data_IF_531181441537
#
_entry.id   IF_531181441537
#
_cell.length_a   1.000
_cell.length_b   1.000
_cell.length_c   1.000
_cell.angle_alpha   90.00
_cell.angle_beta   90.00
_cell.angle_gamma   90.00
#
_symmetry.space_group_name_H-M   'P 1'
#
loop_
_entity.id
_entity.type
_entity.pdbx_description
1 polymer ?
#
# COMPACT_ATOMS: atom_id res chain seq x y z
N UNK A 1 24.93 -12.47 -2.62
CA UNK A 1 24.18 -12.35 -1.72
C UNK A 1 22.88 -12.73 -1.73
N UNK A 2 22.62 -14.25 -1.50
CA UNK A 2 21.10 -14.49 -1.21
C UNK A 2 20.41 -13.43 -0.39
N UNK A 3 19.37 -12.98 -0.71
CA UNK A 3 18.70 -12.25 0.38
C UNK A 3 17.97 -13.06 0.66
N UNK A 4 17.68 -12.45 2.56
CA UNK A 4 16.29 -13.80 2.80
C UNK A 4 15.10 -13.51 2.74
N UNK A 5 14.53 -14.30 2.29
CA UNK A 5 13.23 -13.82 1.99
C UNK A 5 11.77 -13.63 3.21
N UNK A 6 11.64 -12.75 3.34
CA UNK A 6 10.79 -12.53 4.13
C UNK A 6 9.31 -13.30 4.65
N UNK A 7 9.01 -13.63 3.20
CA UNK A 7 7.41 -14.52 2.63
C UNK A 7 7.60 -15.00 1.13
N UNK A 8 7.34 -16.00 1.50
CA UNK A 8 7.38 -16.62 -0.01
C UNK A 8 5.64 -17.28 -0.16
N UNK A 9 4.99 -16.90 -1.33
CA UNK A 9 3.81 -17.34 -1.65
C UNK A 9 3.94 -18.67 -2.63
N UNK A 10 3.35 -19.56 -2.97
CA UNK A 10 3.80 -20.55 -3.68
C UNK A 10 2.17 -21.52 -4.34
N UNK A 11 2.10 -20.89 -5.61
CA UNK A 11 0.44 -21.33 -6.20
C UNK A 11 -0.50 -21.17 -5.23
N UNK A 12 -0.51 -20.29 -4.61
CA UNK A 12 -1.37 -20.10 -3.45
C UNK A 12 -3.40 -20.01 -4.24
N UNK A 13 -4.06 -20.67 -3.71
CA UNK A 13 -5.60 -20.90 -4.32
C UNK A 13 -6.77 -20.75 -3.26
N UNK A 14 -7.53 -19.98 -3.69
CA UNK A 14 -8.49 -20.20 -2.60
C UNK A 14 -10.01 -19.83 -3.30
N UNK A 15 -10.59 -21.35 -3.00
CA UNK A 15 -12.05 -21.30 -2.99
C UNK A 15 -12.95 -21.32 -2.10
N UNK A 16 -14.03 -20.75 -1.82
CA UNK A 16 -14.80 -20.52 -0.46
C UNK A 16 -16.18 -21.78 -1.05
N UNK A 17 -16.78 -21.48 0.34
CA UNK A 17 -18.04 -22.92 0.20
C UNK A 17 -19.04 -22.51 -0.80
N UNK A 18 -19.20 -21.52 -0.91
CA UNK A 18 -20.49 -20.99 -2.13
C UNK A 18 -19.87 -20.76 -3.64
N UNK A 19 -18.74 -21.41 -3.76
CA UNK A 19 -18.04 -21.58 -5.21
C UNK A 19 -17.25 -20.32 -5.52
N UNK A 20 -17.14 -19.40 -4.71
CA UNK A 20 -16.30 -18.04 -5.13
C UNK A 20 -14.71 -18.29 -5.00
N UNK A 21 -14.01 -18.70 -6.40
CA UNK A 21 -12.93 -18.70 -6.27
C UNK A 21 -12.31 -17.15 -5.84
N UNK A 22 -11.54 -16.85 -5.27
CA UNK A 22 -10.94 -15.41 -4.48
C UNK A 22 -9.45 -15.84 -4.71
N UNK A 23 -8.77 -16.41 -4.90
CA UNK A 23 -7.50 -16.94 -5.58
C UNK A 23 -7.12 -17.98 -6.42
N UNK A 24 -6.17 -17.58 -7.54
CA UNK A 24 -6.29 -18.82 -9.03
C UNK A 24 -4.69 -18.64 -8.98
N UNK A 25 -4.43 -19.65 -7.48
CA UNK A 25 -3.04 -20.17 -7.93
C UNK A 25 -1.80 -18.40 -7.63
N UNK A 26 -1.72 -17.36 -6.70
CA UNK A 26 -0.94 -16.69 -7.03
C UNK A 26 0.73 -17.24 -6.59
N UNK A 27 1.73 -16.39 -7.05
CA UNK A 27 2.88 -16.29 -6.76
C UNK A 27 3.41 -14.92 -6.07
N UNK A 28 4.18 -15.19 -4.70
CA UNK A 28 4.35 -13.69 -4.54
C UNK A 28 5.79 -13.96 -3.66
N UNK A 29 7.14 -13.03 -3.28
CA UNK A 29 7.82 -12.73 -3.00
C UNK A 29 8.28 -11.79 -2.21
N UNK A 30 8.54 -11.39 -0.92
CA UNK A 30 8.93 -10.54 -0.37
C UNK A 30 9.57 -10.47 0.37
N UNK A 31 11.14 -9.70 0.11
CA UNK A 31 12.54 -9.65 0.90
C UNK A 31 12.55 -9.17 2.24
N UNK A 32 13.40 -9.54 3.07
CA UNK A 32 13.54 -8.99 4.33
C UNK A 32 13.91 -7.84 4.42
N UNK A 33 13.26 -7.20 5.18
CA UNK A 33 13.31 -5.12 5.05
C UNK A 33 12.52 -4.50 4.17
N UNK A 34 11.70 -5.16 3.03
CA UNK A 34 11.41 -4.40 2.16
C UNK A 34 10.03 -3.63 2.20
N UNK A 35 9.83 -3.11 1.97
CA UNK A 35 8.18 -2.19 1.70
C UNK A 35 7.54 -2.46 0.82
N UNK A 36 6.55 -3.41 1.01
CA UNK A 36 5.77 -4.00 -0.46
C UNK A 36 4.84 -3.45 -0.62
N UNK A 37 3.88 -3.41 -1.74
CA UNK A 37 2.88 -3.18 -1.79
C UNK A 37 2.36 -4.01 -2.55
N UNK A 38 0.92 -4.75 -1.86
CA UNK A 38 0.07 -5.37 -2.58
C UNK A 38 -1.32 -4.62 -2.97
N UNK A 39 -1.31 -4.10 -4.66
CA UNK A 39 -2.39 -3.42 -4.78
C UNK A 39 -3.69 -3.93 -5.70
N UNK A 40 -3.94 -3.37 -5.71
CA UNK A 40 -5.65 -4.10 -6.53
C UNK A 40 -6.72 -3.53 -5.76
N UNK A 41 -8.30 -3.70 -7.17
CA UNK A 41 -9.42 -3.12 -6.53
C UNK A 41 -9.94 -4.15 -5.71
N UNK A 42 -11.47 -3.64 -5.17
CA UNK A 42 -12.46 -4.50 -4.42
C UNK A 42 -12.36 -5.67 -4.36
N UNK A 43 -11.96 -6.40 -4.22
CA UNK A 43 -12.22 -8.52 -4.63
C UNK A 43 -11.19 -8.46 -5.42
N UNK A 44 -10.34 -8.10 -5.49
CA UNK A 44 -9.53 -8.87 -6.31
C UNK A 44 -8.31 -9.92 -5.84
N UNK A 45 -8.63 -9.82 -3.94
CA UNK A 45 -8.19 -11.04 -3.28
C UNK A 45 -7.34 -10.76 -2.10
N UNK A 46 -6.92 -9.64 -2.24
CA UNK A 46 -6.30 -9.04 -1.49
C UNK A 46 -6.27 -8.97 0.28
N UNK A 47 -7.63 -9.36 1.01
CA UNK A 47 -7.83 -9.35 2.08
C UNK A 47 -8.00 -11.16 2.27
N UNK A 48 -8.12 -11.75 1.28
CA UNK A 48 -8.00 -13.32 1.39
C UNK A 48 -6.52 -13.34 1.43
N UNK A 49 -5.93 -12.95 0.59
CA UNK A 49 -4.42 -13.38 1.19
C UNK A 49 -3.70 -13.08 2.41
N UNK A 50 -4.05 -11.90 2.85
CA UNK A 50 -3.80 -11.86 4.17
C UNK A 50 -4.66 -12.31 5.22
N UNK A 51 -5.70 -12.58 5.07
CA UNK A 51 -6.38 -13.77 5.94
C UNK A 51 -5.42 -14.96 5.69
N UNK A 52 -5.11 -15.59 4.65
CA UNK A 52 -4.53 -16.38 4.67
C UNK A 52 -3.50 -16.68 5.31
N UNK A 53 -2.12 -15.94 5.07
CA UNK A 53 -0.70 -15.73 5.65
C UNK A 53 -0.69 -15.19 7.39
N UNK A 54 -2.42 -15.19 7.57
CA UNK A 54 -2.35 -14.27 9.61
C UNK A 54 -3.50 -15.65 9.89
N UNK A 55 -3.82 -16.81 9.26
CA UNK A 55 -4.30 -17.84 9.27
C UNK A 55 -5.92 -17.54 10.12
N UNK A 56 -6.25 -16.35 9.69
CA UNK A 56 -7.62 -16.19 9.65
C UNK A 56 -8.87 -17.24 8.75
N UNK A 57 -8.32 -17.22 7.50
CA UNK A 57 -8.48 -18.13 6.38
C UNK A 57 -8.08 -19.43 6.03
N UNK A 58 -8.61 -20.42 5.81
CA UNK A 58 -7.79 -21.64 5.10
C UNK A 58 -7.49 -21.64 3.69
N UNK A 59 -6.47 -21.71 3.54
CA UNK A 59 -6.50 -21.53 1.91
C UNK A 59 -6.72 -23.42 1.30
N UNK A 60 -7.36 -23.32 -0.15
CA UNK A 60 -7.51 -24.46 -0.77
C UNK A 60 -6.06 -25.18 -0.94
N UNK A 61 -5.20 -24.62 -1.67
CA UNK A 61 -4.22 -25.43 -2.23
C UNK A 61 -2.98 -24.05 -1.90
N UNK A 62 -1.60 -24.76 -2.63
CA UNK A 62 -0.18 -23.91 -2.90
C UNK A 62 0.67 -23.74 -1.43
N UNK A 63 1.28 -22.90 -1.11
CA UNK A 63 2.01 -23.26 -0.28
C UNK A 63 2.86 -21.64 0.64
N UNK A 64 2.74 -21.28 2.11
CA UNK A 64 3.35 -19.95 2.40
C UNK A 64 4.52 -20.16 3.41
N UNK A 65 5.63 -19.67 3.32
CA UNK A 65 6.28 -19.95 4.24
C UNK A 65 6.99 -18.15 4.49
N UNK A 66 7.03 -18.05 5.85
CA UNK A 66 7.52 -16.58 6.42
C UNK A 66 8.62 -17.04 7.28
N UNK A 67 9.86 -15.97 6.60
CA UNK A 67 11.16 -16.25 7.29
C UNK A 67 11.71 -17.70 7.54
N UNK A 68 11.44 -18.83 6.17
CA UNK A 68 11.55 -20.16 6.04
C UNK A 68 11.20 -21.30 6.48
N UNK A 69 10.21 -20.70 7.99
CA UNK A 69 9.35 -21.41 8.54
C UNK A 69 7.41 -21.71 7.41
N UNK A 70 7.43 -23.08 7.04
CA UNK A 70 5.86 -23.25 6.21
C UNK A 70 4.77 -22.94 7.08
N UNK A 71 3.60 -22.44 6.68
CA UNK A 71 2.46 -22.22 7.42
C UNK A 71 1.77 -23.40 8.06
N UNK A 72 1.91 -24.42 7.15
CA UNK A 72 0.97 -25.90 7.47
C UNK A 72 1.70 -26.81 8.58
N UNK A 73 3.42 -26.01 8.46
CA UNK A 73 4.11 -27.30 9.32
C UNK A 73 4.08 -26.45 10.66
N UNK A 74 4.29 -25.31 11.13
CA UNK A 74 4.48 -24.50 12.38
C UNK A 74 3.72 -22.90 12.18
N UNK A 75 2.30 -23.04 12.47
CA UNK A 75 1.44 -21.73 11.74
C UNK A 75 1.63 -20.99 13.11
N UNK A 76 2.22 -21.27 14.69
CA UNK A 76 2.37 -20.96 16.03
C UNK A 76 3.73 -19.70 15.79
N UNK A 77 4.80 -19.89 15.30
CA UNK A 77 5.97 -19.75 14.56
C UNK A 77 5.61 -18.50 14.06
N UNK A 78 5.20 -18.99 12.55
CA UNK A 78 4.55 -17.75 11.54
C UNK A 78 3.88 -16.92 12.18
N UNK A 79 2.87 -17.19 13.16
CA UNK A 79 2.47 -16.10 13.73
C UNK A 79 3.23 -14.66 14.37
N UNK A 80 3.84 -15.32 15.09
CA UNK A 80 4.55 -14.46 16.06
C UNK A 80 5.80 -14.16 15.54
N UNK A 81 6.00 -14.54 14.19
CA UNK A 81 6.90 -12.98 12.99
C UNK A 81 5.85 -12.24 12.50
N UNK A 82 4.59 -12.52 12.14
CA UNK A 82 3.68 -11.27 11.80
C UNK A 82 2.95 -10.46 12.52
N UNK A 83 2.96 -8.90 12.65
CA UNK A 83 2.00 -8.16 13.27
C UNK A 83 1.08 -7.84 12.41
N UNK A 84 -0.22 -8.03 12.45
CA UNK A 84 -1.10 -7.39 11.38
C UNK A 84 -2.17 -5.70 11.96
N UNK A 85 -2.20 -4.93 11.01
CA UNK A 85 -3.17 -4.30 11.46
C UNK A 85 -4.23 -4.09 9.99
N UNK A 86 -5.21 -4.73 10.61
CA UNK A 86 -6.63 -4.75 10.07
C UNK A 86 -7.50 -3.53 9.39
N UNK A 87 -7.90 -3.38 8.86
CA UNK A 87 -8.95 -2.60 8.12
C UNK A 87 -9.34 -1.69 9.30
N UNK A 88 -10.50 -2.53 10.05
CA UNK A 88 -11.14 -1.74 10.76
C UNK A 88 -10.78 -2.22 12.38
N UNK A 89 -11.16 -0.80 13.58
CA UNK A 89 -10.84 -1.15 14.54
C UNK A 89 -11.09 -2.54 15.73
N UNK A 90 -10.31 -3.69 15.62
CA UNK A 90 -11.32 -4.67 16.04
C UNK A 90 -10.83 -4.87 17.56
N UNK A 91 -10.53 -3.75 18.40
CA UNK A 91 -10.37 -3.75 19.90
C UNK A 91 -11.80 -3.14 20.68
N UNK A 92 -11.73 -3.42 21.84
CA UNK A 92 -12.59 -3.52 23.09
C UNK A 92 -12.78 -1.50 23.24
N UNK A 93 -13.16 -0.81 22.62
CA UNK A 93 -13.01 0.61 22.79
C UNK A 93 -13.22 1.35 24.12
N UNK A 94 -14.08 0.38 25.18
CA UNK A 94 -14.07 0.96 26.59
C UNK A 94 -13.33 0.78 27.23
N UNK A 95 -11.80 -0.18 26.93
CA UNK A 95 -10.45 -0.17 27.48
C UNK A 95 -9.87 0.66 27.01
N UNK A 96 -8.63 0.82 28.24
CA UNK A 96 -7.74 2.22 27.78
C UNK A 96 -6.45 1.16 26.61
N UNK A 97 -5.72 1.93 26.00
CA UNK A 97 -4.66 1.65 25.75
C UNK A 97 -3.91 0.79 26.06
N UNK A 98 -3.68 1.25 26.84
CA UNK A 98 -2.51 0.15 28.21
C UNK A 98 -2.85 -1.35 28.03
N UNK A 99 -4.03 -1.18 28.61
CA UNK A 99 -4.68 -2.56 28.74
C UNK A 99 -4.83 -3.35 27.02
N UNK A 100 -5.70 -2.81 26.54
CA UNK A 100 -5.28 -3.22 24.91
C UNK A 100 -3.98 -3.89 24.28
N UNK A 101 -2.73 -2.85 24.89
CA UNK A 101 -1.66 -3.47 24.01
C UNK A 101 -1.30 -4.59 25.04
N UNK A 102 -1.08 -4.54 26.53
CA UNK A 102 -0.73 -5.49 27.44
C UNK A 102 -1.40 -6.60 26.98
N UNK A 103 -3.18 -7.09 26.82
CA UNK A 103 -3.41 -8.10 26.19
C UNK A 103 -3.04 -8.78 25.26
N UNK A 104 -2.67 -8.15 23.92
CA UNK A 104 -2.09 -8.37 23.17
C UNK A 104 -0.97 -8.55 23.44
N UNK A 105 0.24 -8.30 24.09
CA UNK A 105 1.10 -9.13 24.25
C UNK A 105 1.21 -10.82 24.98
N UNK A 106 -0.10 -10.58 25.55
CA UNK A 106 -0.49 -11.88 26.36
C UNK A 106 -0.67 -12.71 25.24
N UNK A 107 -1.35 -13.05 24.51
CA UNK A 107 -1.48 -13.71 23.46
C UNK A 107 -0.66 -13.93 22.69
N UNK A 108 0.69 -13.49 22.68
CA UNK A 108 1.44 -13.89 21.99
C UNK A 108 2.66 -14.56 23.16
N UNK A 109 2.30 -14.65 24.51
CA UNK A 109 2.88 -15.61 25.40
C UNK A 109 4.36 -14.66 26.16
N UNK A 110 4.04 -13.31 26.31
CA UNK A 110 5.13 -12.13 26.93
C UNK A 110 5.00 -12.26 27.83
N UNK A 111 5.84 -12.56 28.70
CA UNK A 111 6.09 -12.75 30.22
C UNK A 111 5.77 -11.07 30.94
N UNK A 112 5.07 -10.81 31.88
CA UNK A 112 4.37 -9.86 32.52
C UNK A 112 5.26 -8.43 32.04
N UNK A 113 6.57 -9.10 33.10
CA UNK A 113 7.58 -7.41 32.69
C UNK A 113 7.85 -6.94 31.44
N UNK A 114 8.34 -8.07 30.66
CA UNK A 114 8.42 -7.95 28.91
C UNK A 114 7.03 -6.85 28.14
N UNK A 115 5.98 -7.22 28.48
CA UNK A 115 5.23 -6.99 28.18
C UNK A 115 4.55 -5.73 28.57
N UNK A 116 4.77 -5.55 29.77
CA UNK A 116 4.70 -4.13 30.51
C UNK A 116 5.37 -2.86 29.77
N UNK A 117 6.76 -3.38 29.74
CA UNK A 117 8.27 -2.55 29.23
C UNK A 117 7.79 -2.06 27.50
N UNK A 118 6.90 -3.24 27.12
CA UNK A 118 6.87 -3.06 25.59
C UNK A 118 5.80 -2.01 25.17
N UNK A 119 4.72 -2.82 25.93
CA UNK A 119 3.28 -1.75 25.54
C UNK A 119 3.89 -0.03 25.92
N UNK A 120 4.41 0.25 27.07
CA UNK A 120 4.95 1.65 27.28
C UNK A 120 5.84 1.91 26.07
N UNK A 121 7.47 1.34 25.91
CA UNK A 121 7.43 1.61 24.53
C UNK A 121 7.13 1.98 23.35
N UNK A 122 6.54 0.79 22.97
CA UNK A 122 5.45 1.62 21.67
C UNK A 122 4.32 2.46 21.85
N UNK A 123 3.54 2.69 22.85
CA UNK A 123 2.65 3.79 23.03
C UNK A 123 3.91 5.10 23.02
N UNK A 124 4.93 5.54 23.92
CA UNK A 124 4.81 6.55 23.90
C UNK A 124 5.85 6.28 21.84
N UNK A 125 6.23 5.53 21.49
CA UNK A 125 6.24 5.47 20.05
C UNK A 125 5.60 5.95 18.95
N UNK A 126 3.94 5.77 19.58
CA UNK A 126 2.84 6.28 18.78
C UNK A 126 2.32 7.22 19.37
N UNK A 127 3.13 8.32 20.41
CA UNK A 127 2.55 9.10 21.23
C UNK A 127 1.24 9.55 21.71
N UNK A 128 0.99 8.12 22.14
CA UNK A 128 -0.21 7.91 23.08
C UNK A 128 -0.09 7.91 24.91
N UNK A 129 1.43 7.88 25.20
CA UNK A 129 1.36 7.56 26.51
C UNK A 129 0.56 8.23 27.52
N UNK A 130 0.55 10.06 27.02
CA UNK A 130 -0.13 10.36 27.63
C UNK A 130 -1.85 10.12 28.23
N UNK A 131 -2.46 9.55 27.10
CA UNK A 131 -3.98 8.93 27.21
C UNK A 131 -4.04 7.45 27.00
N UNK A 132 -2.95 7.02 27.86
CA UNK A 132 -2.86 5.43 28.13
C UNK A 132 -3.80 4.72 28.87
N UNK A 133 -4.34 5.40 30.20
CA UNK A 133 -5.18 5.24 31.27
C UNK A 133 -6.73 5.82 30.52
N UNK A 134 -6.74 6.20 29.22
CA UNK A 134 -8.13 7.15 29.10
C UNK A 134 -8.92 6.04 28.33
N UNK A 135 -10.38 5.85 28.34
CA UNK A 135 -10.61 4.97 27.63
C UNK A 135 -10.47 5.26 26.06
N UNK A 136 -10.36 4.14 24.97
CA UNK A 136 -9.95 4.21 23.46
C UNK A 136 -11.22 4.96 23.04
N UNK A 137 -12.18 5.03 23.58
CA UNK A 137 -13.68 5.20 22.76
C UNK A 137 -13.15 6.73 22.37
N UNK A 138 -12.42 7.01 23.59
CA UNK A 138 -12.33 8.95 23.20
C UNK A 138 -11.09 9.41 22.37
N UNK A 139 -10.53 8.29 21.59
CA UNK A 139 -9.44 8.83 20.85
C UNK A 139 -10.05 9.04 19.60
N UNK A 140 -9.31 10.17 19.20
CA UNK A 140 -9.68 10.30 17.72
C UNK A 140 -9.52 9.38 16.76
N UNK A 141 -9.76 9.49 15.53
CA UNK A 141 -9.66 8.11 14.23
C UNK A 141 -7.89 7.37 14.18
N UNK A 142 -7.29 8.87 13.54
CA UNK A 142 -5.83 8.60 14.19
C UNK A 142 -5.03 8.20 15.53
N UNK A 143 -5.69 8.40 16.38
CA UNK A 143 -5.38 8.22 17.55
C UNK A 143 -5.47 6.35 17.95
N UNK A 144 -6.78 6.07 17.19
CA UNK A 144 -6.72 4.26 17.16
C UNK A 144 -6.06 4.10 16.34
N UNK A 145 -5.92 4.22 14.93
CA UNK A 145 -5.12 3.67 14.11
C UNK A 145 -3.71 3.50 14.57
N UNK A 146 -3.00 4.51 15.25
CA UNK A 146 -1.33 4.51 16.20
C UNK A 146 -1.26 3.57 17.10
N UNK A 147 -2.64 3.42 17.99
CA UNK A 147 -3.26 2.30 18.63
C UNK A 147 -3.25 0.91 17.96
N UNK A 148 -3.51 1.14 17.03
CA UNK A 148 -3.33 -0.65 15.87
C UNK A 148 -1.73 -1.13 16.18
N UNK A 149 -1.39 -0.09 15.21
CA UNK A 149 0.01 -0.11 15.04
C UNK A 149 1.05 -0.60 16.25
N UNK A 150 0.60 0.10 17.63
CA UNK A 150 1.15 -0.16 18.89
C UNK A 150 0.95 -1.90 19.03
N UNK A 151 -0.41 -2.21 18.90
CA UNK A 151 -0.56 -3.46 19.42
C UNK A 151 -0.09 -4.52 18.51
N UNK A 152 -0.01 -4.55 17.13
CA UNK A 152 0.43 -5.13 16.37
C UNK A 152 1.98 -5.58 16.41
N UNK A 153 2.94 -4.29 16.96
CA UNK A 153 4.10 -4.00 17.19
C UNK A 153 4.26 -4.64 18.69
N UNK A 154 3.45 -4.79 19.44
CA UNK A 154 4.32 -5.19 21.15
C UNK A 154 4.89 -6.20 21.20
N UNK A 155 4.58 -7.68 20.35
CA UNK A 155 5.02 -8.80 20.27
C UNK A 155 6.67 -8.73 19.48
N UNK A 156 7.10 -7.30 18.90
CA UNK A 156 8.08 -7.13 17.91
C UNK A 156 8.38 -8.01 16.30
N UNK A 157 7.42 -8.38 15.80
CA UNK A 157 7.37 -9.03 14.70
C UNK A 157 8.28 -8.37 13.92
N UNK A 158 8.72 -9.63 13.11
CA UNK A 158 9.96 -9.09 11.74
C UNK A 158 9.14 -8.43 10.22
N UNK A 159 7.75 -9.01 10.33
CA UNK A 159 7.07 -8.66 9.21
C UNK A 159 5.49 -7.84 10.12
N UNK A 160 5.34 -6.47 9.19
CA UNK A 160 4.11 -5.86 9.53
C UNK A 160 3.21 -5.81 8.04
N UNK A 161 2.16 -6.17 8.43
CA UNK A 161 0.89 -6.32 7.45
C UNK A 161 -0.15 -5.42 7.95
N UNK A 162 -0.38 -4.44 6.60
CA UNK A 162 -1.45 -3.47 7.20
C UNK A 162 -2.43 -3.51 5.70
N UNK A 163 -3.78 -3.67 6.63
CA UNK A 163 -4.33 -4.00 5.46
C UNK A 163 -5.25 -2.13 5.42
N UNK A 164 -5.09 -1.42 4.41
CA UNK A 164 -5.64 -0.37 3.92
C UNK A 164 -5.32 0.83 5.14
N UNK A 165 -4.45 0.76 5.29
CA UNK A 165 -3.92 1.64 6.75
C UNK A 165 -4.21 2.90 6.71
N UNK A 166 -4.66 3.95 6.03
CA UNK A 166 -5.33 5.28 5.83
C UNK A 166 -6.75 5.64 4.95
N UNK A 167 -7.37 4.49 4.86
CA UNK A 167 -8.48 4.75 4.48
C UNK A 167 -9.05 5.14 5.31
N UNK A 168 -9.74 6.78 4.73
CA UNK A 168 -10.90 7.60 5.50
C UNK A 168 -10.41 8.63 6.49
N UNK A 169 -8.81 8.58 6.00
CA UNK A 169 -8.50 9.26 6.95
C UNK A 169 -7.93 11.35 6.37
N UNK A 170 -7.91 12.14 6.89
CA UNK A 170 -7.34 13.19 6.31
C UNK A 170 -5.91 12.90 5.97
N UNK A 171 -5.34 14.06 5.36
CA UNK A 171 -4.39 14.24 4.42
C UNK A 171 -3.09 14.26 5.56
N UNK A 172 -3.29 15.20 6.83
CA UNK A 172 -1.99 15.45 7.47
C UNK A 172 -2.07 14.05 8.49
N UNK A 173 -2.53 13.18 8.64
CA UNK A 173 -3.01 12.18 9.30
C UNK A 173 -2.37 11.12 7.96
N UNK A 174 -2.47 11.04 7.35
CA UNK A 174 -1.88 9.84 6.26
C UNK A 174 -0.68 10.15 6.28
N UNK A 175 -0.13 11.60 6.05
CA UNK A 175 1.44 11.76 5.77
C UNK A 175 1.78 11.61 7.11
N UNK A 176 1.25 11.92 8.21
CA UNK A 176 1.95 11.22 9.00
C UNK A 176 1.81 9.68 9.73
N UNK A 177 1.16 8.80 9.61
CA UNK A 177 1.07 7.36 9.27
C UNK A 177 2.50 6.92 8.51
N UNK A 178 2.38 7.41 7.12
CA UNK A 178 3.41 7.12 6.12
C UNK A 178 4.56 7.25 7.13
N UNK A 179 4.95 8.45 7.20
CA UNK A 179 6.23 8.80 7.97
C UNK A 179 6.47 7.83 9.11
N UNK A 180 5.21 7.54 9.91
CA UNK A 180 5.77 6.09 10.77
C UNK A 180 6.28 5.39 9.96
N UNK A 181 5.31 4.54 9.26
CA UNK A 181 6.04 3.29 9.04
C UNK A 181 7.06 3.59 8.15
N UNK A 182 7.65 4.80 7.99
CA UNK A 182 8.87 4.45 6.81
C UNK A 182 10.17 4.59 8.14
N UNK A 183 9.97 4.67 8.92
CA UNK A 183 10.51 4.79 10.54
C UNK A 183 10.67 3.40 10.89
N UNK A 184 9.45 3.21 11.02
CA UNK A 184 8.91 1.53 11.08
C UNK A 184 10.18 0.19 9.94
N UNK A 185 10.26 0.81 9.19
CA UNK A 185 10.23 -0.14 8.13
C UNK A 185 12.36 0.27 8.02
N UNK A 186 12.80 1.40 8.24
CA UNK A 186 13.73 1.62 8.64
C UNK A 186 14.63 0.94 10.00
N UNK A 187 13.78 0.64 10.69
CA UNK A 187 14.54 -0.22 11.49
C UNK A 187 14.53 -1.63 11.50
N UNK A 188 14.56 -1.95 10.17
CA UNK A 188 14.54 -3.54 10.07
C UNK A 188 13.15 -4.05 9.69
N UNK A 189 11.67 -3.55 10.19
CA UNK A 189 10.92 -4.27 10.03
C UNK A 189 10.26 -4.43 8.59
N UNK A 190 10.20 -5.46 8.08
CA UNK A 190 9.64 -5.78 6.65
C UNK A 190 8.21 -5.29 6.68
N UNK A 191 7.45 -4.68 6.11
CA UNK A 191 6.36 -3.95 5.57
C UNK A 191 5.41 -4.32 4.83
N UNK A 192 4.21 -4.89 4.38
CA UNK A 192 3.45 -5.35 3.55
C UNK A 192 2.20 -4.26 3.78
N UNK A 193 2.01 -3.91 2.81
CA UNK A 193 0.88 -2.64 2.67
C UNK A 193 -0.24 -3.00 1.80
N UNK A 194 -1.39 -3.30 1.74
CA UNK A 194 -2.66 -3.44 0.69
C UNK A 194 -3.25 -1.81 0.66
N UNK A 195 -3.39 -1.82 -0.02
CA UNK A 195 -4.10 -0.08 -0.31
C UNK A 195 -4.45 -0.03 -1.73
N UNK A 196 -5.63 0.65 -2.19
CA UNK A 196 -6.46 1.54 -3.49
C UNK A 196 -5.84 2.58 -3.46
N UNK A 197 -5.45 3.77 -2.63
CA UNK A 197 -4.89 4.64 -2.66
C UNK A 197 -3.03 4.62 -3.38
N UNK A 198 -2.81 4.75 -4.60
CA UNK A 198 -1.54 4.48 -5.22
C UNK A 198 -1.00 5.82 -5.14
N UNK A 199 -1.18 6.83 -4.49
CA UNK A 199 -0.16 7.48 -4.00
C UNK A 199 1.07 7.00 -2.63
N UNK A 200 -0.05 6.18 -1.88
CA UNK A 200 0.60 6.01 -0.95
C UNK A 200 1.48 4.52 -1.85
N UNK A 201 1.34 3.55 -2.17
CA UNK A 201 2.15 2.80 -2.76
C UNK A 201 3.39 3.73 -3.12
N UNK A 202 3.42 4.65 -4.10
CA UNK A 202 3.98 5.28 -4.80
C UNK A 202 5.00 6.19 -4.14
N UNK A 203 4.77 6.46 -2.69
CA UNK A 203 4.98 7.20 -1.50
C UNK A 203 6.25 6.16 -0.93
N UNK A 204 5.58 5.04 -0.45
CA UNK A 204 6.36 4.06 0.14
C UNK A 204 6.90 2.88 0.44
N UNK A 205 6.22 2.32 -0.87
CA UNK A 205 6.80 1.39 -1.57
C UNK A 205 8.03 1.14 -2.83
N UNK A 206 8.88 0.01 -1.93
CA UNK A 206 9.70 -0.16 -2.94
C UNK A 206 9.91 -1.10 -4.39
N UNK A 207 8.37 -2.25 -3.66
CA UNK A 207 8.15 -3.32 -4.83
C UNK A 207 6.99 -3.17 -4.54
N UNK A 208 5.94 -3.53 -6.11
CA UNK A 208 4.76 -3.47 -5.95
C UNK A 208 4.14 -4.89 -6.86
N UNK A 209 3.51 -4.99 -5.99
CA UNK A 209 2.36 -6.31 -6.93
C UNK A 209 0.61 -6.20 -6.89
N UNK A 210 0.42 -6.34 -8.31
CA UNK A 210 -0.89 -5.74 -8.62
C UNK A 210 -1.67 -6.97 -8.84
N UNK A 211 -2.67 -7.27 -7.85
CA UNK A 211 -3.65 -8.55 -8.05
C UNK A 211 -4.78 -8.20 -8.29
N UNK A 212 -5.45 -8.84 -9.73
CA UNK A 212 -6.57 -8.70 -10.14
C UNK A 212 -7.56 -10.28 -10.28
N UNK A 213 -8.80 -10.48 -9.86
CA UNK A 213 -9.91 -11.34 -10.27
C UNK A 213 -8.40 -12.76 -9.74
N UNK A 214 -8.11 -12.47 -8.46
CA UNK A 214 -7.39 -13.10 -7.43
C UNK A 214 -5.87 -14.13 -8.08
N UNK A 215 -5.99 -13.55 -9.28
CA UNK A 215 -4.38 -13.48 -10.03
C UNK A 215 -3.23 -12.34 -9.95
N UNK A 216 -2.15 -12.56 -9.78
CA UNK A 216 -1.17 -11.25 -9.86
C UNK A 216 -0.70 -11.10 -11.25
N UNK A 217 -1.21 -9.87 -11.31
CA UNK A 217 -0.76 -9.48 -13.07
C UNK A 217 0.47 -8.73 -13.31
N UNK A 218 1.17 -8.23 -11.96
CA UNK A 218 2.39 -7.49 -11.82
C UNK A 218 3.07 -8.18 -11.06
N UNK A 219 4.27 -7.98 -10.88
CA UNK A 219 5.04 -7.71 -9.69
C UNK A 219 6.35 -7.64 -9.80
N UNK A 220 6.62 -6.22 -9.43
CA UNK A 220 8.12 -5.91 -10.68
C UNK A 220 8.65 -4.30 -9.08
N UNK A 221 9.37 -3.87 -9.34
CA UNK A 221 10.17 -2.86 -8.53
C UNK A 221 9.32 -1.36 -9.09
N UNK A 222 8.53 -0.43 -8.15
CA UNK A 222 8.44 0.86 -8.74
C UNK A 222 8.74 1.45 -9.89
N UNK A 223 10.05 1.65 -9.71
CA UNK A 223 10.57 2.20 -11.02
C UNK A 223 10.59 1.87 -12.31
N UNK A 224 10.74 0.45 -12.23
CA UNK A 224 10.47 -0.39 -13.22
C UNK A 224 8.62 -0.53 -13.77
N UNK A 225 7.79 -0.41 -13.16
CA UNK A 225 6.28 -0.42 -12.92
C UNK A 225 6.33 1.04 -13.34
N UNK A 226 6.81 2.20 -13.42
CA UNK A 226 6.87 3.41 -13.91
C UNK A 226 7.12 3.84 -14.77
N UNK A 227 8.22 2.54 -15.48
CA UNK A 227 8.98 3.16 -17.08
C UNK A 227 8.12 2.02 -18.07
N UNK A 228 7.12 1.54 -17.71
CA UNK A 228 5.78 0.98 -18.68
C UNK A 228 5.12 2.36 -19.38
N UNK A 229 4.95 3.19 -18.12
CA UNK A 229 3.99 4.22 -18.84
C UNK A 229 5.03 4.81 -20.31
N UNK A 230 4.18 5.05 -21.61
CA UNK A 230 4.75 5.38 -22.17
C UNK A 230 4.10 7.10 -22.85
N UNK A 231 3.16 7.52 -21.91
CA UNK A 231 3.06 8.58 -21.92
C UNK A 231 2.66 9.29 -20.67
N UNK A 232 2.81 10.45 -20.89
CA UNK A 232 2.97 11.38 -19.08
C UNK A 232 2.29 12.58 -19.94
N UNK A 233 1.29 12.53 -19.02
CA UNK A 233 0.22 13.77 -19.25
C UNK A 233 0.74 15.07 -17.83
N UNK A 234 1.29 16.49 -18.15
CA UNK A 234 1.39 17.42 -17.37
C UNK A 234 0.02 18.40 -17.96
N UNK A 235 0.57 19.04 -16.71
CA UNK A 235 -0.44 20.58 -16.42
C UNK A 235 0.14 21.01 -16.54
N UNK A 236 -0.06 22.36 -17.63
CA UNK A 236 0.27 23.79 -17.52
C UNK A 236 -0.12 24.90 -17.26
N UNK A 237 -0.12 25.40 -16.11
CA UNK A 237 -0.63 26.61 -15.86
C UNK A 237 0.56 28.01 -16.23
N UNK A 238 -0.98 28.87 -17.45
CA UNK A 238 -0.58 29.52 -18.14
C UNK A 238 -0.70 30.83 -18.07
N UNK A 239 -0.09 32.40 -17.70
CA UNK A 239 0.05 33.39 -17.59
C UNK A 239 -0.74 34.23 -17.93
N UNK A 240 -1.37 33.97 -19.36
CA UNK A 240 -2.45 34.24 -19.77
C UNK A 240 -3.58 33.21 -20.51
N UNK A 241 -4.76 33.75 -21.39
CA UNK A 241 -5.40 33.07 -21.66
C UNK A 241 -5.16 32.44 -22.89
N UNK A 242 -4.98 31.17 -23.19
CA UNK A 242 -4.33 30.44 -24.43
C UNK A 242 -4.66 30.98 -25.74
N UNK A 243 -4.29 31.16 -26.84
CA UNK A 243 -4.79 31.53 -28.27
C UNK A 243 -5.74 30.46 -28.69
N UNK A 244 -7.02 31.18 -29.23
CA UNK A 244 -7.36 30.25 -30.14
C UNK A 244 -6.93 29.45 -31.27
N UNK A 245 -6.55 28.55 -31.64
CA UNK A 245 -5.95 27.68 -32.03
C UNK A 245 -4.14 27.17 -31.74
N UNK A 246 -4.22 27.10 -30.48
CA UNK A 246 -3.09 26.59 -30.24
C UNK A 246 -2.78 25.03 -30.90
N UNK A 247 -1.66 24.75 -31.32
CA UNK A 247 -1.53 23.80 -32.56
C UNK A 247 0.03 23.26 -31.66
N UNK A 248 0.43 22.16 -31.39
CA UNK A 248 1.27 21.52 -30.41
C UNK A 248 2.07 20.11 -31.29
N UNK A 249 1.90 20.29 -32.45
CA UNK A 249 2.46 19.45 -33.46
C UNK A 249 2.81 18.17 -32.85
N UNK A 250 2.38 17.38 -33.11
CA UNK A 250 2.28 15.67 -32.21
C UNK A 250 1.68 15.88 -31.29
N UNK A 251 1.95 16.66 -30.67
CA UNK A 251 1.18 16.73 -28.60
C UNK A 251 -0.38 16.41 -28.60
N UNK A 252 -0.88 15.36 -28.20
CA UNK A 252 -2.08 15.52 -27.60
C UNK A 252 -2.58 16.87 -26.73
N UNK A 253 -2.76 17.53 -26.96
CA UNK A 253 -3.81 18.62 -25.71
C UNK A 253 -4.88 18.73 -25.84
N UNK A 254 -5.31 19.15 -24.83
CA UNK A 254 -6.37 19.85 -24.01
C UNK A 254 -6.73 21.04 -23.35
N UNK A 255 -7.37 22.26 -23.49
CA UNK A 255 -7.58 23.22 -22.70
C UNK A 255 -8.55 23.02 -21.72
N UNK A 256 -8.26 22.59 -20.30
CA UNK A 256 -9.22 22.78 -19.33
C UNK A 256 -10.45 23.76 -19.14
N UNK A 257 -9.56 25.12 -18.95
CA UNK A 257 -10.36 26.29 -18.83
C UNK A 257 -9.13 26.94 -19.74
N UNK A 258 -9.33 28.31 -19.70
CA UNK A 258 -8.72 29.53 -20.82
C UNK A 258 -7.22 29.73 -20.50
N UNK A 259 -7.04 29.29 -18.99
CA UNK A 259 -5.39 29.17 -18.70
C UNK A 259 -4.54 28.14 -18.30
N UNK A 260 -5.66 26.82 -18.21
CA UNK A 260 -4.87 25.40 -17.84
C UNK A 260 -4.97 24.61 -19.05
N UNK A 261 -3.74 24.22 -19.68
CA UNK A 261 -3.56 23.57 -20.72
C UNK A 261 -3.03 21.68 -20.10
N UNK A 262 -3.59 20.71 -20.64
CA UNK A 262 -3.23 19.75 -20.92
C UNK A 262 -2.50 19.32 -21.61
N UNK A 263 -1.36 18.29 -21.56
CA UNK A 263 -0.50 18.11 -22.43
C UNK A 263 0.20 16.34 -22.33
N UNK A 264 -0.51 16.07 -23.05
CA UNK A 264 0.36 13.97 -23.47
C UNK A 264 1.73 13.97 -23.63
N UNK A 265 2.49 13.88 -23.36
CA UNK A 265 4.01 13.82 -23.45
C UNK A 265 4.61 12.40 -23.93
N UNK A 266 4.86 11.67 -24.93
CA UNK A 266 5.72 10.20 -25.41
C UNK A 266 6.95 10.56 -24.32
N UNK A 267 7.11 8.89 -23.75
CA UNK A 267 8.58 9.48 -23.49
C UNK A 267 9.80 9.23 -24.25
N UNK A 268 9.50 9.16 -25.30
CA UNK A 268 10.74 9.56 -26.19
C UNK A 268 10.53 11.09 -26.91
N UNK A 269 9.53 11.47 -25.99
CA UNK A 269 9.69 13.22 -26.61
C UNK A 269 10.12 14.05 -25.86
N UNK A 270 10.80 14.81 -25.79
CA UNK A 270 11.37 16.23 -25.16
C UNK A 270 10.80 17.13 -24.75
N UNK A 271 10.01 17.35 -23.04
CA UNK A 271 9.33 18.34 -22.27
C UNK A 271 9.66 19.62 -22.97
N UNK A 272 11.13 20.14 -23.28
CA UNK A 272 11.86 21.52 -24.01
C UNK A 272 11.15 21.51 -24.78
N UNK A 273 10.53 20.32 -25.89
CA UNK A 273 10.00 20.98 -27.08
C UNK A 273 9.25 21.68 -27.32
N UNK A 274 8.20 21.03 -25.67
CA UNK A 274 6.93 21.47 -25.43
C UNK A 274 7.18 23.25 -25.37
N UNK A 275 7.77 23.46 -24.40
CA UNK A 275 8.18 24.25 -24.27
C UNK A 275 8.60 25.36 -25.36
N UNK A 276 9.18 25.15 -26.26
CA UNK A 276 9.72 26.02 -27.50
C UNK A 276 8.31 25.76 -28.49
N UNK A 277 7.35 25.07 -28.45
CA UNK A 277 6.05 25.53 -29.10
C UNK A 277 5.34 26.31 -28.29
N UNK A 278 5.24 26.73 -27.53
CA UNK A 278 4.62 27.07 -27.18
C UNK A 278 4.95 28.61 -26.60
N UNK A 279 5.91 28.81 -26.54
CA UNK A 279 6.75 29.88 -26.60
C UNK A 279 6.98 30.53 -28.00
N UNK A 280 7.06 29.83 -29.20
CA UNK A 280 7.22 30.33 -30.21
C UNK A 280 5.83 30.54 -30.68
N UNK A 281 4.73 30.35 -29.90
CA UNK A 281 2.92 30.80 -30.38
C UNK A 281 2.65 31.97 -29.08
N UNK A 282 3.86 32.57 -28.23
CA UNK A 282 3.73 33.83 -27.12
C UNK A 282 2.75 33.11 -25.89
N UNK A 283 2.68 31.98 -25.97
CA UNK A 283 2.26 31.12 -24.58
C UNK A 283 3.47 31.33 -23.66
N UNK A 284 3.40 32.16 -22.71
CA UNK A 284 4.09 32.06 -21.28
C UNK A 284 3.32 31.06 -20.03
N UNK A 285 4.26 30.08 -19.82
CA UNK A 285 4.04 28.86 -18.40
C UNK A 285 4.44 29.47 -17.42
N UNK A 286 3.55 29.90 -16.34
CA UNK A 286 3.71 29.79 -15.15
C UNK A 286 4.25 28.71 -14.14
N UNK A 287 3.47 27.58 -14.32
CA UNK A 287 4.02 26.30 -13.62
C UNK A 287 3.20 24.98 -14.50
N UNK A 288 4.25 23.90 -14.23
CA UNK A 288 4.11 22.61 -14.63
C UNK A 288 4.01 21.88 -13.71
N UNK A 289 3.08 20.98 -13.96
CA UNK A 289 3.29 19.81 -12.29
C UNK A 289 2.66 18.38 -13.75
N UNK A 290 2.42 17.28 -12.91
CA UNK A 290 2.21 15.79 -13.74
C UNK A 290 0.57 15.85 -12.90
N UNK A 291 -0.42 15.68 -14.22
CA UNK A 291 -1.87 15.58 -13.95
C UNK A 291 -2.13 14.68 -13.02
N UNK A 292 -1.73 13.15 -12.89
CA UNK A 292 -2.00 12.01 -12.01
C UNK A 292 -0.99 11.66 -11.64
N UNK A 293 -1.29 10.78 -10.54
CA UNK A 293 -0.22 10.05 -9.98
C UNK A 293 0.24 9.33 -10.97
N UNK A 294 1.28 9.19 -11.33
CA UNK A 294 1.72 8.29 -12.71
C UNK A 294 1.71 6.14 -12.38
N UNK A 295 1.36 5.99 -11.36
CA UNK A 295 0.74 4.78 -10.62
C UNK A 295 -0.63 4.33 -10.97
N UNK A 296 -1.37 5.38 -10.97
CA UNK A 296 -2.65 5.23 -10.65
C UNK A 296 -2.85 5.17 -12.64
N UNK A 297 -2.51 6.04 -13.33
CA UNK A 297 -2.75 5.84 -14.80
C UNK A 297 -2.36 4.17 -15.05
N UNK A 298 -1.33 3.80 -15.01
CA UNK A 298 -1.04 2.30 -14.97
C UNK A 298 -1.50 1.31 -14.61
N UNK A 299 -2.23 1.70 -13.14
CA UNK A 299 -3.10 0.39 -12.68
C UNK A 299 -4.16 0.59 -13.75
N UNK A 300 -4.74 1.27 -13.97
CA UNK A 300 -6.07 1.75 -14.59
C UNK A 300 -6.02 0.74 -16.11
N UNK A 301 -4.93 1.40 -16.76
CA UNK A 301 -4.49 0.37 -17.87
C UNK A 301 -4.68 -1.36 -17.41
N UNK A 302 -3.56 -1.83 -16.81
CA UNK A 302 -3.68 -2.68 -16.54
C UNK A 302 -4.57 -3.54 -16.25
N UNK A 303 -5.48 -2.94 -15.06
CA UNK A 303 -6.97 -3.73 -14.57
C UNK A 303 -7.92 -3.92 -15.98
N UNK A 304 -7.92 -2.41 -16.86
CA UNK A 304 -8.56 -2.60 -18.22
C UNK A 304 -8.20 -3.61 -19.44
N UNK A 305 -7.11 -3.99 -19.32
CA UNK A 305 -6.41 -5.00 -20.47
C UNK A 305 -7.10 -6.73 -19.83
N UNK A 306 -6.71 -6.39 -18.12
CA UNK A 306 -6.94 -7.76 -18.00
C UNK A 306 -8.44 -7.98 -18.10
N UNK A 307 -9.52 -7.12 -18.42
CA UNK A 307 -10.55 -7.23 -18.26
C UNK A 307 -11.25 -7.69 -19.37
N UNK A 308 -10.45 -7.09 -20.48
CA UNK A 308 -10.67 -8.00 -22.17
C UNK A 308 -10.27 -9.66 -22.28
N UNK A 309 -9.59 -10.09 -21.26
CA UNK A 309 -8.92 -11.52 -21.21
C UNK A 309 -10.42 -12.07 -20.78
N UNK A 310 -11.07 -13.32 -21.93
CA UNK A 310 -12.12 -14.16 -21.51
C UNK A 310 -11.49 -14.68 -20.81
N UNK A 311 -12.50 -15.00 -19.03
CA UNK A 311 -12.18 -15.79 -18.21
C UNK A 311 -12.18 -17.39 -18.72
N UNK A 312 -10.84 -18.23 -18.87
CA UNK A 312 -11.21 -19.07 -18.30
C UNK A 312 -11.96 -20.13 -17.50
N UNK A 313 -12.52 -20.59 -18.16
CA UNK A 313 -13.91 -21.43 -17.57
C UNK A 313 -13.27 -22.20 -16.56
#
# INVERSE_FOLDING_TARGET
>A
MNSVKSLEINNLSKTYRDGTVALRGIDLVVEEGEFFGLLGPNGAGKSTTIGIMTSLVNKTGGTIRCFGVDLDEDPARVKRQIGLVPQEFNFNQFEPPEQIVMQQAGYYGLPRSVAGQRTEKYLRKMGLWDKRATSARMLSGGMKRRLMIARALVHEPKLLILDEPTAGVDIELRRATWSLLEEINAEGTTVILTTHYLEEAESLCRRIAIIDRGRVIENTDKKSLLSKLNIETFIFDLQSAAPAGLLLGGYTHRLTDSTTLEIDVLKEHSLNAVFEMLTTQDVNVMSMRNKANRLEELFVEMVEANEGQPSDG
#
